data_IF_318622558524
#
_entry.id   IF_318622558524
#
_cell.length_a   1.000
_cell.length_b   1.000
_cell.length_c   1.000
_cell.angle_alpha   90.00
_cell.angle_beta   90.00
_cell.angle_gamma   90.00
#
_symmetry.space_group_name_H-M   'P 1'
#
loop_
_entity.id
_entity.type
_entity.pdbx_description
1 polymer ?
#
# COMPACT_ATOMS: atom_id res chain seq x y z
N UNK A 1 -29.37 -77.78 -15.48
CA UNK A 1 -29.40 -77.97 -16.89
C UNK A 1 -29.10 -75.78 -16.69
N UNK A 2 -28.10 -75.71 -17.72
CA UNK A 2 -27.10 -74.54 -17.54
C UNK A 2 -27.64 -72.56 -17.68
N UNK A 3 -27.52 -72.53 -17.05
CA UNK A 3 -27.71 -70.76 -17.05
C UNK A 3 -26.12 -69.98 -16.30
N UNK A 4 -25.79 -69.40 -17.91
CA UNK A 4 -24.53 -69.03 -18.07
C UNK A 4 -24.68 -67.73 -17.64
N UNK A 5 -24.21 -66.49 -16.59
CA UNK A 5 -24.40 -65.08 -16.37
C UNK A 5 -22.68 -64.92 -16.48
N UNK A 6 -23.14 -63.76 -17.54
CA UNK A 6 -22.05 -62.91 -18.68
C UNK A 6 -21.99 -62.12 -17.64
N UNK A 7 -20.02 -61.80 -17.32
CA UNK A 7 -19.63 -60.91 -16.72
C UNK A 7 -19.74 -60.00 -17.67
N UNK A 8 -19.20 -58.72 -17.20
CA UNK A 8 -19.63 -57.16 -18.16
C UNK A 8 -18.01 -56.67 -17.73
N UNK A 9 -16.78 -56.59 -18.53
CA UNK A 9 -15.35 -55.84 -18.20
C UNK A 9 -15.94 -54.71 -18.48
N UNK A 10 -15.08 -53.60 -17.70
CA UNK A 10 -15.13 -52.23 -17.94
C UNK A 10 -14.32 -51.37 -19.11
N UNK A 11 -15.23 -51.16 -19.51
CA UNK A 11 -14.37 -50.55 -21.35
C UNK A 11 -12.92 -49.17 -20.84
N UNK A 12 -12.31 -49.62 -21.10
CA UNK A 12 -10.89 -48.82 -21.08
C UNK A 12 -11.14 -48.26 -22.31
N UNK A 13 -11.22 -46.51 -21.71
CA UNK A 13 -11.09 -45.38 -22.60
C UNK A 13 -9.28 -45.49 -23.08
N UNK A 14 -9.31 -45.37 -23.93
CA UNK A 14 -8.12 -45.10 -24.66
C UNK A 14 -7.70 -43.53 -25.35
N UNK A 15 -7.73 -43.40 -24.52
CA UNK A 15 -6.77 -41.62 -24.59
C UNK A 15 -5.59 -41.43 -25.89
N UNK A 16 -5.52 -40.85 -27.00
CA UNK A 16 -5.03 -41.15 -28.40
C UNK A 16 -3.86 -40.00 -27.94
N UNK A 17 -2.61 -40.52 -27.60
CA UNK A 17 -1.34 -39.61 -27.30
C UNK A 17 -1.06 -38.94 -28.81
N UNK A 18 -1.80 -37.85 -28.94
CA UNK A 18 -1.22 -36.74 -29.93
C UNK A 18 0.36 -36.62 -30.21
N UNK A 19 1.18 -36.30 -31.04
CA UNK A 19 2.56 -36.30 -30.93
C UNK A 19 2.69 -34.92 -30.71
N UNK A 20 4.20 -35.36 -29.61
CA UNK A 20 5.02 -34.20 -28.86
C UNK A 20 5.03 -33.02 -29.58
N UNK A 21 4.29 -31.89 -29.44
CA UNK A 21 4.37 -30.52 -29.43
C UNK A 21 6.21 -30.14 -29.08
N UNK A 22 6.97 -29.45 -30.38
CA UNK A 22 7.85 -29.20 -30.07
C UNK A 22 8.07 -28.21 -29.00
N UNK A 23 8.80 -28.27 -27.66
CA UNK A 23 8.96 -27.21 -26.24
C UNK A 23 9.36 -26.47 -26.87
N UNK A 24 8.97 -24.97 -27.64
CA UNK A 24 9.64 -23.88 -27.57
C UNK A 24 10.53 -23.50 -26.56
N UNK A 25 11.61 -23.31 -27.31
CA UNK A 25 12.29 -22.66 -26.41
C UNK A 25 12.57 -21.33 -25.74
N UNK A 26 12.08 -20.68 -24.39
CA UNK A 26 11.96 -20.29 -24.13
C UNK A 26 13.08 -19.00 -24.11
N UNK A 27 12.88 -18.43 -25.38
CA UNK A 27 13.77 -17.19 -25.37
C UNK A 27 13.87 -16.08 -24.21
N UNK A 28 14.85 -15.96 -24.03
CA UNK A 28 15.37 -14.93 -23.10
C UNK A 28 14.79 -13.71 -23.66
N UNK A 29 14.36 -12.78 -23.26
CA UNK A 29 14.12 -11.19 -23.74
C UNK A 29 15.34 -10.35 -23.44
N UNK A 30 16.58 -10.16 -24.30
CA UNK A 30 17.57 -9.70 -24.47
C UNK A 30 16.50 -8.01 -24.33
N UNK A 31 17.26 -7.59 -23.50
CA UNK A 31 17.20 -6.30 -22.46
C UNK A 31 17.51 -5.29 -24.26
N UNK A 32 16.30 -5.04 -25.02
CA UNK A 32 16.92 -4.67 -26.34
C UNK A 32 16.37 -3.21 -26.42
N UNK A 33 17.24 -2.23 -27.07
CA UNK A 33 16.77 -1.16 -28.08
C UNK A 33 15.37 -0.14 -27.92
N UNK A 34 15.00 0.19 -27.16
CA UNK A 34 13.88 1.34 -26.91
C UNK A 34 13.95 1.89 -27.99
N UNK A 35 13.38 1.79 -28.84
CA UNK A 35 12.75 2.51 -30.06
C UNK A 35 13.02 3.83 -30.03
N UNK A 36 13.39 5.09 -30.52
CA UNK A 36 13.16 6.21 -30.19
C UNK A 36 11.52 6.97 -30.17
N UNK A 37 11.45 7.17 -29.05
CA UNK A 37 10.30 7.15 -28.34
C UNK A 37 9.38 8.73 -29.78
N UNK A 38 9.12 9.27 -30.01
CA UNK A 38 8.35 10.14 -30.72
C UNK A 38 7.86 11.20 -29.80
N UNK A 39 8.78 12.41 -30.06
CA UNK A 39 8.79 13.43 -29.64
C UNK A 39 7.17 14.06 -29.40
N UNK A 40 6.42 14.16 -28.22
CA UNK A 40 5.09 15.07 -28.08
C UNK A 40 5.75 16.24 -28.74
N UNK A 41 4.52 17.12 -29.49
CA UNK A 41 4.53 18.27 -29.73
C UNK A 41 4.18 19.07 -28.60
N UNK A 42 5.15 20.62 -28.11
CA UNK A 42 4.54 21.30 -26.63
C UNK A 42 3.17 21.42 -26.90
N UNK A 43 2.10 21.71 -26.02
CA UNK A 43 0.67 21.87 -25.79
C UNK A 43 0.95 23.45 -25.75
N UNK A 44 -0.15 23.98 -26.34
CA UNK A 44 -0.52 25.45 -26.64
C UNK A 44 -0.50 25.52 -24.40
N UNK A 45 -0.15 27.05 -24.25
CA UNK A 45 -0.23 27.12 -22.86
C UNK A 45 -1.94 26.94 -22.52
N UNK A 46 -2.18 25.51 -21.50
CA UNK A 46 -3.50 25.68 -21.28
C UNK A 46 -4.05 26.89 -20.57
N UNK A 47 -5.34 27.41 -21.19
CA UNK A 47 -5.98 28.79 -20.93
C UNK A 47 -6.56 28.47 -19.30
N UNK A 48 -5.95 29.01 -18.78
CA UNK A 48 -5.55 28.94 -17.20
C UNK A 48 -7.35 28.98 -16.77
N UNK A 49 -8.24 28.07 -16.70
CA UNK A 49 -9.24 28.53 -15.98
C UNK A 49 -9.39 28.59 -14.81
N UNK A 50 -9.17 30.13 -14.24
CA UNK A 50 -8.89 30.51 -12.89
C UNK A 50 -9.63 30.24 -11.89
N UNK A 51 -8.00 29.64 -10.75
CA UNK A 51 -8.16 28.77 -9.95
C UNK A 51 -9.98 28.59 -8.89
N UNK A 52 -10.39 27.45 -8.60
CA UNK A 52 -11.50 27.48 -8.25
C UNK A 52 -11.52 28.20 -6.74
N UNK A 53 -11.61 29.63 -7.00
CA UNK A 53 -12.62 30.53 -5.89
C UNK A 53 -14.08 30.27 -5.91
N UNK A 54 -14.79 29.47 -4.80
CA UNK A 54 -16.03 29.45 -4.70
C UNK A 54 -16.50 30.73 -4.51
N UNK A 55 -17.64 31.49 -5.18
CA UNK A 55 -17.76 32.70 -5.44
C UNK A 55 -18.48 33.20 -3.54
N UNK A 56 -18.75 31.81 -3.08
CA UNK A 56 -19.05 32.07 -1.40
C UNK A 56 -19.21 30.39 -1.10
N UNK A 57 -19.08 31.00 0.50
CA UNK A 57 -19.56 29.48 0.90
C UNK A 57 -20.37 28.46 0.92
N UNK A 58 -21.22 28.86 0.18
CA UNK A 58 -22.69 28.58 -0.50
C UNK A 58 -22.43 27.42 -1.16
N UNK A 59 -21.47 28.21 -2.07
CA UNK A 59 -21.42 27.46 -3.63
C UNK A 59 -20.46 26.16 -3.20
N UNK A 60 -19.64 26.51 -2.77
CA UNK A 60 -18.88 25.41 -2.14
C UNK A 60 -19.32 24.19 -1.27
N UNK A 61 -20.47 24.66 -0.53
CA UNK A 61 -20.95 23.50 0.74
C UNK A 61 -22.30 23.17 -0.84
N UNK A 62 -22.83 23.88 -1.68
CA UNK A 62 -23.78 23.11 -3.16
C UNK A 62 -23.07 22.50 -3.97
N UNK A 63 -21.54 22.71 -3.90
CA UNK A 63 -20.37 21.76 -4.99
C UNK A 63 -20.01 20.41 -4.12
N UNK A 64 -19.76 20.50 -2.78
CA UNK A 64 -19.83 19.21 -2.09
C UNK A 64 -20.91 18.80 -1.89
N UNK A 65 -22.05 19.57 -1.67
CA UNK A 65 -23.25 18.79 -1.52
C UNK A 65 -24.03 17.84 -2.92
N UNK A 66 -23.78 18.12 -4.09
CA UNK A 66 -23.29 17.52 -5.46
C UNK A 66 -22.64 16.32 -5.89
N UNK A 67 -21.27 16.68 -4.88
CA UNK A 67 -20.30 15.40 -5.04
C UNK A 67 -20.91 14.19 -4.23
N UNK A 68 -21.32 14.91 -3.13
CA UNK A 68 -22.05 14.08 -1.84
C UNK A 68 -23.29 13.23 -2.24
N UNK A 69 -24.35 13.86 -3.32
CA UNK A 69 -25.42 13.94 -3.32
C UNK A 69 -25.08 12.87 -4.81
N UNK A 70 -24.22 13.02 -5.12
CA UNK A 70 -23.84 12.09 -6.94
C UNK A 70 -23.14 10.80 -6.50
N UNK A 71 -22.50 10.98 -5.49
CA UNK A 71 -21.92 9.81 -4.76
C UNK A 71 -22.98 8.94 -4.34
N UNK A 72 -24.09 9.69 -3.23
CA UNK A 72 -25.51 9.30 -2.59
C UNK A 72 -26.20 8.42 -3.50
N UNK A 73 -26.44 9.53 -4.29
CA UNK A 73 -27.58 9.20 -5.58
C UNK A 73 -27.54 8.16 -6.83
N UNK A 74 -26.06 7.47 -6.98
CA UNK A 74 -25.38 6.77 -7.43
C UNK A 74 -25.39 5.49 -7.04
N UNK A 75 -25.62 5.76 -5.54
CA UNK A 75 -25.78 4.84 -4.81
C UNK A 75 -27.28 4.35 -4.66
N UNK A 76 -28.45 5.27 -5.23
CA UNK A 76 -29.91 5.37 -4.82
C UNK A 76 -30.45 4.40 -5.48
N UNK A 77 -30.34 3.05 -5.17
CA UNK A 77 -31.44 1.62 -5.39
C UNK A 77 -31.58 0.59 -4.05
N UNK A 78 -30.58 0.82 -3.47
CA UNK A 78 -30.65 -0.11 -1.65
C UNK A 78 -31.04 0.63 -0.78
N UNK A 79 -32.09 1.71 -0.52
CA UNK A 79 -32.22 2.04 0.05
C UNK A 79 -33.03 1.43 1.94
N UNK A 80 -32.61 0.79 2.21
CA UNK A 80 -33.53 -0.42 3.24
C UNK A 80 -32.78 -0.88 3.92
N UNK A 81 -31.12 -0.40 4.45
CA UNK A 81 -30.68 -0.34 5.58
C UNK A 81 -29.50 0.80 5.89
N UNK A 82 -30.27 1.07 6.91
CA UNK A 82 -29.54 2.81 7.48
C UNK A 82 -28.09 2.70 7.79
N UNK A 83 -27.77 1.69 7.95
CA UNK A 83 -26.37 1.76 8.62
C UNK A 83 -25.21 1.21 7.89
N UNK A 84 -25.14 1.57 6.36
CA UNK A 84 -24.12 1.59 5.54
C UNK A 84 -22.74 2.56 5.16
N UNK A 85 -21.98 2.47 5.47
CA UNK A 85 -21.06 3.84 5.48
C UNK A 85 -21.16 3.94 3.63
N UNK A 86 -21.45 6.02 4.20
CA UNK A 86 -21.56 6.15 2.63
C UNK A 86 -20.09 6.80 2.16
N UNK A 87 -19.67 6.77 1.23
CA UNK A 87 -18.79 7.31 0.13
C UNK A 87 -18.13 8.45 0.68
N UNK A 88 -18.70 9.56 1.45
CA UNK A 88 -18.48 10.22 2.45
C UNK A 88 -17.69 10.02 3.18
N UNK A 89 -17.65 8.85 3.85
CA UNK A 89 -16.26 8.26 4.96
C UNK A 89 -15.08 7.83 4.64
N UNK A 90 -15.16 7.29 2.99
CA UNK A 90 -13.83 7.32 2.66
C UNK A 90 -13.26 8.83 2.58
N UNK A 91 -13.82 9.50 1.95
CA UNK A 91 -13.33 10.89 2.08
C UNK A 91 -13.03 11.81 2.82
N UNK A 92 -13.29 11.45 4.21
CA UNK A 92 -13.44 12.30 5.34
C UNK A 92 -12.76 11.69 6.44
N UNK A 93 -12.64 10.89 6.20
CA UNK A 93 -11.68 9.11 7.38
C UNK A 93 -10.74 8.50 7.03
N UNK A 94 -9.94 8.76 5.46
CA UNK A 94 -8.62 8.07 4.96
C UNK A 94 -7.65 9.13 4.94
N UNK A 95 -6.34 8.42 5.29
CA UNK A 95 -5.29 9.50 5.07
C UNK A 95 -4.95 9.20 3.35
N UNK A 96 -5.75 8.62 2.40
CA UNK A 96 -5.28 8.33 1.37
C UNK A 96 -4.54 9.47 0.59
N UNK A 97 -3.18 9.44 -0.45
CA UNK A 97 -2.75 10.19 -1.55
C UNK A 97 -4.00 10.74 -2.17
N UNK A 98 -4.62 9.83 -3.14
CA UNK A 98 -5.77 10.27 -4.08
C UNK A 98 -7.31 10.02 -3.68
N UNK A 99 -7.56 9.67 -2.38
CA UNK A 99 -8.92 10.26 -1.26
C UNK A 99 -8.72 11.42 -2.23
N UNK A 100 -10.17 11.38 -2.30
CA UNK A 100 -11.25 12.93 -2.36
C UNK A 100 -10.73 13.72 -0.98
N UNK A 101 -9.59 14.15 -0.63
CA UNK A 101 -9.60 15.04 0.06
C UNK A 101 -10.07 16.55 -0.62
N UNK A 102 -10.27 17.21 -0.14
CA UNK A 102 -11.01 18.36 -1.08
C UNK A 102 -9.72 19.38 -1.64
N UNK A 103 -8.65 18.68 -1.39
CA UNK A 103 -7.41 19.06 -2.36
C UNK A 103 -7.55 19.03 -4.00
N UNK A 104 -8.18 17.55 -4.38
CA UNK A 104 -8.63 17.13 -5.39
C UNK A 104 -9.83 17.49 -6.61
N UNK A 105 -10.73 18.35 -5.71
CA UNK A 105 -12.07 18.57 -6.16
C UNK A 105 -11.84 19.87 -7.11
N UNK A 106 -11.07 20.88 -7.13
CA UNK A 106 -10.87 22.01 -7.96
C UNK A 106 -10.63 21.57 -9.51
N UNK A 107 -9.53 20.57 -8.85
CA UNK A 107 -9.47 20.08 -10.27
C UNK A 107 -10.13 19.37 -11.45
N UNK A 108 -11.34 18.26 -10.69
CA UNK A 108 -12.23 16.93 -10.74
C UNK A 108 -13.22 17.61 -11.34
N UNK A 109 -13.51 18.83 -10.66
CA UNK A 109 -14.96 19.85 -11.30
C UNK A 109 -14.23 20.36 -12.51
N UNK A 110 -13.18 20.64 -12.38
CA UNK A 110 -13.17 21.47 -13.88
C UNK A 110 -12.79 20.53 -15.21
N UNK A 111 -12.24 19.59 -14.82
CA UNK A 111 -11.63 18.26 -16.12
C UNK A 111 -12.62 17.11 -15.97
N UNK A 112 -13.26 16.80 -16.91
CA UNK A 112 -14.19 15.60 -16.39
C UNK A 112 -13.66 14.30 -16.78
N UNK A 113 -12.42 14.23 -17.66
CA UNK A 113 -11.85 13.22 -18.08
C UNK A 113 -11.03 12.73 -16.76
N UNK A 114 -10.70 13.43 -15.59
CA UNK A 114 -10.08 13.56 -14.61
C UNK A 114 -11.21 13.43 -13.22
N UNK A 115 -12.25 13.94 -13.35
CA UNK A 115 -13.64 13.85 -12.53
C UNK A 115 -13.97 11.74 -12.64
N UNK A 116 -14.44 11.89 -13.81
CA UNK A 116 -14.66 10.35 -13.88
C UNK A 116 -13.94 9.32 -13.39
N UNK A 117 -12.52 9.15 -13.83
CA UNK A 117 -11.23 8.24 -13.22
C UNK A 117 -11.38 8.40 -11.73
N UNK A 118 -11.52 9.63 -11.20
CA UNK A 118 -11.36 9.93 -9.96
C UNK A 118 -13.03 9.07 -9.07
N UNK A 119 -13.79 9.38 -9.63
CA UNK A 119 -15.24 8.71 -9.14
C UNK A 119 -15.25 7.47 -9.38
N UNK A 120 -14.69 6.86 -10.19
CA UNK A 120 -14.34 5.06 -10.74
C UNK A 120 -13.38 4.62 -9.97
N UNK A 121 -12.02 5.42 -9.05
CA UNK A 121 -11.25 5.47 -8.34
C UNK A 121 -12.17 5.03 -7.13
N UNK A 122 -12.58 6.53 -6.53
CA UNK A 122 -13.24 6.03 -5.45
C UNK A 122 -14.77 4.87 -5.08
N UNK A 123 -15.40 4.78 -6.36
CA UNK A 123 -16.18 3.51 -6.44
C UNK A 123 -15.36 2.50 -6.09
N UNK A 124 -14.02 1.60 -6.37
CA UNK A 124 -13.37 0.83 -6.30
C UNK A 124 -12.82 0.64 -4.87
N UNK A 125 -12.47 1.79 -4.45
CA UNK A 125 -12.18 1.79 -2.79
C UNK A 125 -13.19 1.61 -2.41
N UNK A 126 -14.64 1.85 -2.24
CA UNK A 126 -15.60 1.55 -1.49
C UNK A 126 -16.16 0.69 -1.76
N UNK A 127 -16.08 -0.22 -2.77
CA UNK A 127 -16.90 -1.74 -2.69
C UNK A 127 -15.67 -2.48 -1.90
N UNK A 128 -14.47 -2.20 -2.17
CA UNK A 128 -13.42 -3.00 -1.52
C UNK A 128 -13.51 -3.14 0.01
N UNK A 129 -13.96 -2.13 0.66
CA UNK A 129 -14.10 -1.30 2.10
C UNK A 129 -15.28 -2.05 2.46
N UNK A 130 -16.30 -2.11 1.47
CA UNK A 130 -17.56 -2.75 1.84
C UNK A 130 -17.24 -4.04 1.35
N UNK A 131 -16.39 -4.81 0.91
CA UNK A 131 -16.33 -5.63 0.95
C UNK A 131 -17.20 -6.79 -0.39
N UNK A 132 -17.93 -5.77 -1.24
CA UNK A 132 -18.87 -5.97 -2.01
C UNK A 132 -18.61 -6.23 -3.45
N UNK A 133 -19.29 -6.60 -4.44
CA UNK A 133 -18.74 -6.49 -5.99
C UNK A 133 -18.90 -4.87 -6.47
N UNK A 134 -17.81 -5.09 -7.39
CA UNK A 134 -17.36 -3.43 -8.20
C UNK A 134 -19.09 -3.10 -8.72
N UNK A 135 -19.46 -1.76 -7.82
CA UNK A 135 -20.66 -1.34 -8.65
C UNK A 135 -21.02 -1.12 -10.05
N UNK A 136 -21.90 -1.07 -10.99
CA UNK A 136 -22.36 -0.44 -12.43
C UNK A 136 -21.40 1.34 -12.42
N UNK A 137 -21.32 1.48 -11.96
CA UNK A 137 -21.24 3.08 -11.60
C UNK A 137 -19.61 3.20 -11.61
N UNK A 138 -18.31 2.07 -11.18
CA UNK A 138 -17.76 2.40 -11.22
C UNK A 138 -16.86 1.53 -12.76
N UNK A 139 -17.60 1.04 -13.50
CA UNK A 139 -17.38 0.62 -15.09
C UNK A 139 -17.90 2.18 -15.91
N UNK A 140 -19.34 2.64 -15.87
CA UNK A 140 -19.63 3.55 -16.41
C UNK A 140 -18.32 4.85 -16.33
N UNK A 141 -18.13 5.55 -15.28
CA UNK A 141 -17.49 5.93 -14.53
C UNK A 141 -16.05 5.85 -15.54
N UNK A 142 -15.58 4.63 -15.34
CA UNK A 142 -14.40 3.94 -15.96
C UNK A 142 -14.22 4.32 -17.69
N UNK A 143 -15.53 4.11 -18.13
CA UNK A 143 -15.48 3.80 -19.55
C UNK A 143 -15.50 5.10 -20.23
N UNK A 144 -16.32 6.36 -19.49
CA UNK A 144 -16.48 7.77 -19.77
C UNK A 144 -14.64 8.04 -19.86
N UNK A 145 -13.92 7.92 -18.55
CA UNK A 145 -12.71 8.43 -18.35
C UNK A 145 -11.59 7.88 -19.34
N UNK A 146 -11.79 6.66 -20.00
CA UNK A 146 -11.13 6.41 -20.75
C UNK A 146 -11.49 6.63 -22.02
N UNK A 147 -12.57 7.18 -22.44
CA UNK A 147 -12.89 7.90 -24.02
C UNK A 147 -12.20 9.22 -24.14
N UNK A 148 -12.59 10.25 -22.87
CA UNK A 148 -12.28 11.14 -22.93
C UNK A 148 -10.58 11.25 -22.64
N UNK A 149 -10.17 10.00 -21.81
CA UNK A 149 -8.36 10.20 -22.11
C UNK A 149 -7.95 10.20 -23.79
N UNK A 150 -8.64 9.13 -24.56
CA UNK A 150 -8.02 9.04 -25.60
C UNK A 150 -8.28 9.95 -26.69
N UNK A 151 -9.06 10.53 -26.57
CA UNK A 151 -9.64 11.77 -27.64
C UNK A 151 -8.52 13.13 -27.26
N UNK A 152 -7.79 13.52 -25.41
CA UNK A 152 -7.43 14.00 -25.09
C UNK A 152 -6.06 13.67 -25.87
N UNK A 153 -5.15 12.54 -25.62
CA UNK A 153 -4.29 11.91 -26.06
C UNK A 153 -4.06 11.83 -28.05
N UNK A 154 -5.44 11.74 -28.54
CA UNK A 154 -4.91 11.89 -30.21
C UNK A 154 -4.65 13.55 -30.61
N UNK A 155 -5.14 14.53 -29.67
CA UNK A 155 -4.51 15.86 -29.86
C UNK A 155 -3.86 16.34 -29.52
N UNK A 156 -2.77 15.65 -28.73
CA UNK A 156 -1.97 15.94 -28.26
C UNK A 156 -1.82 16.64 -26.83
N UNK A 157 -2.85 16.70 -26.39
CA UNK A 157 -3.43 17.35 -25.03
C UNK A 157 -2.21 16.55 -23.35
N UNK A 158 -1.54 16.93 -22.30
CA UNK A 158 -0.93 16.74 -21.30
C UNK A 158 -1.19 17.73 -20.14
N UNK A 159 -2.60 18.51 -20.41
CA UNK A 159 -2.99 19.16 -19.39
C UNK A 159 -2.46 18.43 -18.15
N UNK A 160 -2.97 19.08 -16.73
CA UNK A 160 -2.96 18.79 -16.05
C UNK A 160 -3.90 17.87 -15.63
N UNK A 161 -5.15 18.01 -15.96
CA UNK A 161 -6.46 16.80 -15.47
C UNK A 161 -6.20 15.35 -16.46
N UNK A 162 -5.42 15.25 -17.67
CA UNK A 162 -5.19 14.28 -18.56
C UNK A 162 -3.40 13.61 -17.68
N UNK A 163 -3.22 14.13 -16.91
CA UNK A 163 -1.66 13.57 -16.33
C UNK A 163 -2.44 13.02 -15.03
N UNK A 164 -2.92 13.47 -14.43
CA UNK A 164 -3.68 13.39 -13.41
C UNK A 164 -5.07 12.11 -13.67
N UNK A 165 -5.60 12.09 -14.75
CA UNK A 165 -6.43 10.86 -14.90
C UNK A 165 -5.56 9.72 -15.23
N UNK A 166 -4.51 9.99 -16.10
CA UNK A 166 -3.38 8.72 -16.43
C UNK A 166 -2.98 8.48 -15.17
N UNK A 167 -2.44 9.19 -14.40
CA UNK A 167 -1.96 8.43 -12.69
C UNK A 167 -2.90 7.92 -11.97
N UNK A 168 -4.61 7.93 -12.12
CA UNK A 168 -4.97 7.45 -11.47
C UNK A 168 -5.18 5.93 -11.95
N UNK A 169 -5.37 5.58 -13.43
CA UNK A 169 -5.38 4.09 -14.19
C UNK A 169 -3.80 3.58 -14.17
N UNK A 170 -2.74 4.00 -14.23
CA UNK A 170 -1.58 3.86 -13.24
C UNK A 170 -1.47 2.84 -11.89
N UNK A 171 -1.81 4.19 -11.28
CA UNK A 171 -2.16 2.92 -9.84
C UNK A 171 -3.20 2.41 -9.57
N UNK A 172 -4.11 2.06 -10.12
CA UNK A 172 -5.16 1.14 -10.05
C UNK A 172 -4.06 0.11 -10.69
N UNK A 173 -3.69 0.08 -12.10
CA UNK A 173 -3.55 -1.27 -12.25
C UNK A 173 -2.45 -1.66 -11.32
N UNK A 174 -1.27 -0.92 -10.78
CA UNK A 174 -0.45 -1.05 -10.42
C UNK A 174 -0.57 -1.36 -8.65
N UNK A 175 -2.07 -1.45 -8.07
CA UNK A 175 -2.62 -1.66 -7.11
C UNK A 175 -2.95 -3.07 -7.33
N UNK A 176 -4.05 -2.79 -8.27
CA UNK A 176 -4.56 -5.26 -8.84
C UNK A 176 -3.08 -5.67 -8.78
N UNK A 177 -1.75 -5.20 -8.68
CA UNK A 177 -0.86 -6.20 -9.10
C UNK A 177 -0.25 -6.68 -10.34
N UNK A 178 -0.57 -5.96 -11.39
CA UNK A 178 -0.75 -6.17 -12.33
C UNK A 178 0.35 -5.84 -13.49
N UNK A 179 1.74 -6.16 -13.10
CA UNK A 179 3.31 -5.55 -13.95
C UNK A 179 3.35 -5.03 -15.20
N UNK A 180 2.24 -6.05 -16.04
CA UNK A 180 2.17 -5.47 -17.54
C UNK A 180 1.29 -4.17 -17.72
N UNK A 181 0.22 -4.48 -17.57
CA UNK A 181 -0.15 -3.20 -17.77
C UNK A 181 0.16 -1.69 -16.93
N UNK A 182 0.28 -2.09 -15.93
CA UNK A 182 0.94 -0.99 -14.68
C UNK A 182 2.23 -0.12 -15.42
N UNK A 183 3.16 -1.27 -16.18
CA UNK A 183 4.40 -0.61 -16.57
C UNK A 183 3.81 0.26 -18.02
N UNK A 184 2.89 -0.27 -18.81
CA UNK A 184 2.23 0.24 -19.61
C UNK A 184 1.74 2.06 -19.31
N UNK A 185 1.32 1.88 -18.46
CA UNK A 185 0.41 3.07 -18.02
C UNK A 185 1.84 4.27 -17.53
N UNK A 186 2.46 3.54 -16.42
CA UNK A 186 3.50 4.10 -15.64
C UNK A 186 4.54 5.12 -17.11
N UNK A 187 4.43 4.03 -18.35
CA UNK A 187 5.75 4.45 -19.22
C UNK A 187 4.71 5.52 -20.28
N UNK A 188 3.67 5.39 -20.30
CA UNK A 188 2.88 6.54 -20.60
C UNK A 188 2.86 7.98 -19.85
N UNK A 189 2.72 7.71 -18.58
CA UNK A 189 2.56 9.05 -18.02
C UNK A 189 3.94 9.79 -17.92
N UNK A 190 4.95 9.05 -17.97
CA UNK A 190 6.65 9.64 -18.34
C UNK A 190 6.63 10.03 -19.38
N UNK A 191 6.13 9.96 -20.70
CA UNK A 191 6.35 10.61 -21.65
C UNK A 191 5.32 11.83 -21.50
N UNK A 192 4.04 11.83 -21.01
CA UNK A 192 3.55 12.97 -20.66
C UNK A 192 3.89 13.67 -19.81
N UNK A 193 4.43 13.57 -18.50
CA UNK A 193 5.39 14.69 -17.74
C UNK A 193 6.55 15.14 -18.46
N UNK A 194 7.06 14.16 -19.58
CA UNK A 194 8.26 14.79 -20.44
C UNK A 194 7.46 15.91 -21.56
N UNK A 195 6.75 15.29 -21.94
CA UNK A 195 6.46 16.43 -22.78
C UNK A 195 5.86 17.77 -22.42
N UNK A 196 4.89 17.60 -20.83
CA UNK A 196 5.18 19.06 -20.18
C UNK A 196 6.00 19.89 -19.69
N UNK A 197 7.37 19.45 -20.08
CA UNK A 197 8.58 19.91 -19.43
C UNK A 197 9.07 19.28 -18.29
N UNK A 198 8.89 18.14 -17.66
CA UNK A 198 9.67 17.37 -16.86
C UNK A 198 8.58 17.29 -15.69
N UNK A 199 9.32 16.97 -14.58
CA UNK A 199 8.45 17.04 -13.29
C UNK A 199 9.10 18.56 -12.72
N UNK A 200 9.43 19.50 -13.06
CA UNK A 200 9.50 21.23 -12.99
C UNK A 200 8.97 21.72 -14.05
N UNK A 201 7.97 21.17 -15.32
CA UNK A 201 6.91 21.92 -15.66
C UNK A 201 5.64 21.51 -15.11
N UNK A 202 5.82 20.70 -14.09
CA UNK A 202 4.39 20.48 -13.57
C UNK A 202 4.30 21.62 -11.92
N UNK A 203 5.43 22.20 -11.57
CA UNK A 203 5.37 22.57 -10.74
C UNK A 203 4.48 23.70 -10.08
N UNK A 204 3.55 24.58 -10.98
CA UNK A 204 2.38 25.26 -11.19
C UNK A 204 1.82 24.24 -9.72
N UNK A 205 1.82 23.29 -9.75
CA UNK A 205 0.49 22.40 -8.62
C UNK A 205 1.32 21.16 -8.14
N UNK A 206 1.42 21.67 -6.49
CA UNK A 206 1.78 20.82 -5.47
C UNK A 206 1.30 19.50 -5.63
N UNK A 207 0.26 19.55 -5.88
CA UNK A 207 -0.53 18.12 -5.33
C UNK A 207 -0.24 16.89 -7.10
N UNK A 208 -0.92 17.69 -8.36
CA UNK A 208 0.16 16.54 -9.41
C UNK A 208 0.99 16.25 -9.16
N UNK A 209 1.66 16.84 -8.82
CA UNK A 209 3.42 16.89 -8.70
C UNK A 209 3.87 15.15 -7.58
N UNK A 210 2.74 15.61 -6.14
CA UNK A 210 2.92 14.42 -5.33
C UNK A 210 2.01 13.15 -6.53
N UNK A 211 1.36 13.63 -6.38
CA UNK A 211 0.70 12.49 -7.57
C UNK A 211 1.16 11.27 -8.68
N UNK A 212 2.03 12.30 -9.61
CA UNK A 212 3.16 11.82 -10.22
C UNK A 212 4.27 11.04 -9.34
N UNK A 213 4.68 11.44 -8.39
CA UNK A 213 5.58 10.74 -7.30
C UNK A 213 4.78 9.11 -6.66
N UNK A 214 3.87 9.66 -6.37
CA UNK A 214 2.99 8.85 -5.60
C UNK A 214 2.66 7.99 -6.74
N UNK A 215 2.44 7.76 -7.63
CA UNK A 215 2.07 6.90 -8.74
C UNK A 215 3.60 6.04 -9.29
N UNK A 216 4.14 7.12 -9.61
CA UNK A 216 6.27 6.58 -9.62
C UNK A 216 6.42 4.99 -8.92
N UNK A 217 6.28 5.63 -7.53
CA UNK A 217 6.59 4.63 -6.57
C UNK A 217 6.15 3.62 -6.17
N UNK A 218 4.15 3.76 -6.40
CA UNK A 218 3.29 2.19 -7.09
C UNK A 218 4.06 1.58 -8.35
N UNK A 219 4.24 2.48 -9.18
CA UNK A 219 4.68 1.34 -10.42
C UNK A 219 5.77 0.99 -9.87
N UNK A 220 6.97 1.31 -9.52
CA UNK A 220 8.10 0.92 -9.35
C UNK A 220 7.93 -0.27 -7.73
N UNK A 221 7.50 -0.15 -6.53
CA UNK A 221 6.74 -1.15 -6.22
C UNK A 221 6.44 -2.63 -6.91
N UNK A 222 5.51 -2.12 -7.74
CA UNK A 222 5.04 -3.70 -8.63
C UNK A 222 5.55 -4.27 -9.74
N UNK A 223 6.17 -2.96 -10.04
CA UNK A 223 7.52 -3.42 -11.39
C UNK A 223 8.86 -4.13 -10.56
N UNK A 224 8.99 -3.98 -9.34
CA UNK A 224 10.17 -4.53 -8.66
C UNK A 224 11.80 -3.40 -9.47
N UNK A 225 11.73 -2.19 -9.98
CA UNK A 225 12.16 -1.34 -10.05
C UNK A 225 12.94 -0.02 -9.15
N UNK A 226 13.67 0.48 -9.70
CA UNK A 226 14.06 1.83 -9.13
C UNK A 226 12.81 2.87 -9.38
N UNK A 227 12.26 3.91 -8.25
CA UNK A 227 11.27 5.01 -9.06
C UNK A 227 12.38 5.49 -10.23
N UNK A 228 11.45 5.88 -11.06
CA UNK A 228 12.08 7.09 -12.17
C UNK A 228 12.33 8.63 -12.04
N UNK A 229 11.23 8.53 -11.40
CA UNK A 229 11.65 9.95 -11.07
C UNK A 229 12.41 10.40 -9.97
N UNK A 230 13.26 11.45 -9.88
CA UNK A 230 13.73 11.64 -8.38
C UNK A 230 12.87 12.44 -7.48
N UNK A 231 12.71 12.36 -6.21
CA UNK A 231 12.24 13.32 -5.38
C UNK A 231 12.41 14.61 -5.41
N UNK A 232 11.40 15.41 -5.12
CA UNK A 232 11.08 16.66 -4.70
C UNK A 232 11.67 17.04 -2.86
N UNK A 233 11.23 16.15 -2.33
CA UNK A 233 11.50 15.62 -0.82
C UNK A 233 12.70 15.89 -0.39
N UNK A 234 13.27 16.54 0.44
CA UNK A 234 14.54 16.34 1.16
C UNK A 234 14.15 14.76 1.79
N UNK A 235 14.80 14.21 1.21
CA UNK A 235 14.78 12.48 1.81
C UNK A 235 15.56 12.59 3.08
N UNK A 236 16.35 13.38 3.36
CA UNK A 236 17.53 13.33 4.39
C UNK A 236 17.01 13.59 6.14
N UNK A 237 16.04 14.90 5.84
CA UNK A 237 15.63 15.33 7.13
C UNK A 237 14.71 14.99 7.55
N UNK A 238 15.16 13.46 7.82
CA UNK A 238 13.94 12.61 8.69
C UNK A 238 13.15 13.40 9.94
N UNK A 239 13.33 14.15 10.62
CA UNK A 239 13.15 14.83 11.53
C UNK A 239 12.22 15.69 11.37
N UNK A 240 11.86 16.50 10.30
CA UNK A 240 10.77 16.96 9.66
C UNK A 240 10.15 16.16 8.95
N UNK A 241 9.93 15.31 8.56
CA UNK A 241 8.93 14.65 8.31
C UNK A 241 8.17 13.63 8.94
N UNK A 242 8.90 12.81 10.23
CA UNK A 242 8.49 12.11 10.79
C UNK A 242 8.84 12.55 12.42
N UNK A 243 8.69 13.69 12.66
CA UNK A 243 8.75 14.50 14.05
C UNK A 243 10.03 13.49 14.78
N UNK A 244 10.37 14.53 16.12
CA UNK A 244 11.11 13.68 17.15
C UNK A 244 11.07 12.29 17.62
N UNK A 245 12.16 11.17 17.57
CA UNK A 245 11.37 10.04 18.11
C UNK A 245 11.29 9.97 19.58
N UNK A 246 10.78 9.56 20.05
CA UNK A 246 10.49 9.22 21.79
C UNK A 246 12.05 8.48 22.24
N UNK A 247 12.00 8.88 23.46
CA UNK A 247 13.15 7.75 24.20
C UNK A 247 13.47 6.32 24.09
N UNK A 248 12.10 6.11 23.67
CA UNK A 248 11.86 4.58 23.49
C UNK A 248 12.15 4.03 22.15
N UNK A 249 11.42 4.95 20.95
CA UNK A 249 11.79 4.85 19.75
C UNK A 249 12.85 4.70 19.19
N UNK A 250 13.78 6.02 20.36
CA UNK A 250 15.70 5.81 20.04
C UNK A 250 15.73 4.30 20.68
N UNK A 251 15.64 3.78 21.51
CA UNK A 251 16.28 2.95 22.32
C UNK A 251 15.85 1.19 21.27
N UNK A 252 14.66 1.29 21.08
CA UNK A 252 14.26 0.09 20.53
C UNK A 252 15.07 0.07 19.15
N UNK A 253 15.04 1.55 18.19
CA UNK A 253 15.40 1.26 16.71
C UNK A 253 17.06 1.43 17.23
N UNK A 254 17.91 1.42 18.14
CA UNK A 254 19.08 1.21 18.11
C UNK A 254 19.70 -0.31 18.62
N UNK A 255 18.76 -0.85 19.34
CA UNK A 255 18.77 -2.00 19.47
C UNK A 255 18.51 -2.92 18.33
N UNK A 256 17.26 -2.80 17.53
CA UNK A 256 16.99 -3.64 16.10
C UNK A 256 18.62 -3.48 14.91
N UNK A 257 18.73 -1.95 15.37
CA UNK A 257 20.16 -1.56 14.19
C UNK A 257 21.18 -2.68 14.35
N UNK A 258 21.46 -2.51 15.74
CA UNK A 258 22.78 -3.22 16.49
C UNK A 258 22.67 -4.67 16.11
N UNK A 259 21.47 -5.70 15.99
CA UNK A 259 21.47 -6.52 16.00
C UNK A 259 21.33 -7.02 14.34
N UNK A 260 20.83 -6.29 13.68
CA UNK A 260 20.61 -6.39 11.92
C UNK A 260 22.11 -6.55 11.68
N UNK A 261 22.94 -5.42 12.27
CA UNK A 261 24.59 -5.11 11.85
C UNK A 261 25.50 -6.27 12.39
N UNK A 262 25.34 -6.41 13.30
CA UNK A 262 26.00 -8.03 14.02
C UNK A 262 25.52 -9.09 12.89
N UNK A 263 24.15 -9.27 12.52
CA UNK A 263 24.01 -10.15 11.83
C UNK A 263 24.15 -10.18 9.90
N UNK A 264 24.50 -9.50 9.71
CA UNK A 264 24.50 -8.97 7.83
C UNK A 264 25.76 -8.22 7.50
N UNK A 265 26.67 -7.48 8.90
CA UNK A 265 26.99 -6.23 8.72
C UNK A 265 27.11 -5.36 7.32
N UNK A 266 25.91 -4.97 7.45
CA UNK A 266 25.47 -4.13 6.48
C UNK A 266 25.07 -2.60 6.75
N UNK A 267 25.27 -1.81 5.60
CA UNK A 267 25.11 -0.13 6.71
C UNK A 267 23.43 -0.36 5.74
N UNK A 268 22.81 -1.03 5.64
CA UNK A 268 21.31 -1.08 5.16
C UNK A 268 21.12 -1.30 6.77
N UNK A 269 21.11 -1.73 7.59
CA UNK A 269 21.16 -2.13 9.11
C UNK A 269 20.63 -0.28 9.91
N UNK A 270 21.32 0.51 9.26
CA UNK A 270 20.79 1.87 9.83
C UNK A 270 19.70 2.75 9.45
N UNK A 271 19.61 2.40 7.97
CA UNK A 271 18.02 2.73 7.44
C UNK A 271 17.16 1.79 7.74
N UNK A 272 17.39 0.63 8.08
CA UNK A 272 16.25 -0.28 8.73
C UNK A 272 15.63 0.29 10.17
N UNK A 273 16.70 0.61 10.67
CA UNK A 273 16.18 1.42 12.04
C UNK A 273 15.72 2.64 12.09
N UNK A 274 15.86 3.58 11.01
CA UNK A 274 15.58 4.57 10.47
C UNK A 274 13.77 4.57 10.21
N UNK A 275 13.81 3.55 9.20
CA UNK A 275 12.24 3.10 8.74
C UNK A 275 11.54 2.68 9.99
N UNK A 276 12.15 2.11 10.91
CA UNK A 276 10.90 1.71 12.28
C UNK A 276 11.13 2.59 13.12
N UNK A 277 11.55 4.02 12.85
CA UNK A 277 11.56 4.92 13.48
C UNK A 277 10.38 5.71 12.78
N UNK A 278 10.31 5.83 11.36
CA UNK A 278 8.99 6.03 10.68
C UNK A 278 7.99 5.84 10.82
N UNK A 279 7.97 4.01 10.58
CA UNK A 279 7.02 3.46 11.29
C UNK A 279 5.79 4.28 12.16
N UNK A 280 6.98 3.59 13.51
CA UNK A 280 5.95 3.90 14.76
C UNK A 280 5.37 5.30 14.68
N UNK A 281 6.33 6.59 14.63
CA UNK A 281 5.93 7.72 14.67
C UNK A 281 5.04 8.11 13.84
N UNK A 282 5.05 7.74 12.56
CA UNK A 282 4.12 8.00 11.66
C UNK A 282 2.23 7.17 12.11
N UNK A 283 2.57 5.82 12.51
CA UNK A 283 1.53 4.94 13.19
C UNK A 283 0.93 6.07 13.92
N UNK A 284 1.98 6.19 15.25
CA UNK A 284 0.79 7.23 16.31
C UNK A 284 0.20 8.54 15.92
N UNK A 285 1.22 9.35 14.95
CA UNK A 285 0.28 9.91 14.35
C UNK A 285 -0.82 9.98 13.64
N UNK A 286 -1.12 9.08 12.94
CA UNK A 286 -2.09 8.59 12.50
C UNK A 286 -3.07 8.19 13.24
N UNK A 287 -2.96 7.31 14.33
CA UNK A 287 -3.37 7.18 15.36
C UNK A 287 -4.09 8.50 16.18
N UNK A 288 -3.37 9.70 16.32
CA UNK A 288 -3.94 10.78 16.66
C UNK A 288 -4.95 11.12 15.94
N UNK A 289 -4.52 11.40 14.93
CA UNK A 289 -5.80 12.23 13.58
C UNK A 289 -6.96 11.30 14.06
N UNK A 290 -6.91 10.13 13.96
CA UNK A 290 -8.16 9.57 14.10
C UNK A 290 -9.07 9.39 15.72
N UNK A 291 -7.85 9.92 16.50
CA UNK A 291 -8.87 9.93 18.16
C UNK A 291 -9.22 11.60 18.21
N UNK A 292 -8.40 12.52 17.26
CA UNK A 292 -9.13 13.75 17.36
C UNK A 292 -7.81 14.63 18.08
N UNK A 293 -6.82 13.75 18.46
CA UNK A 293 -6.13 14.70 19.42
C UNK A 293 -4.38 15.34 17.96
N UNK A 294 -4.83 15.14 17.05
CA UNK A 294 -4.17 16.07 16.21
C UNK A 294 -5.38 16.32 14.87
N UNK A 295 -4.36 17.05 14.04
CA UNK A 295 -5.44 17.49 13.26
C UNK A 295 -4.53 17.25 11.46
N UNK A 296 -4.99 16.44 10.68
CA UNK A 296 -4.19 16.38 9.27
C UNK A 296 -4.09 17.73 8.44
N UNK A 297 -3.09 17.54 8.47
CA UNK A 297 -2.19 18.70 7.66
C UNK A 297 -2.59 20.45 7.82
N UNK A 298 -2.45 20.94 7.05
CA UNK A 298 -2.93 22.97 6.87
C UNK A 298 -3.19 22.58 5.85
N UNK A 299 -4.07 23.79 5.75
CA UNK A 299 -5.08 23.88 4.92
C UNK A 299 -4.52 24.74 3.26
N UNK A 300 -3.31 24.88 3.16
CA UNK A 300 -2.14 24.94 2.15
C UNK A 300 -1.49 23.78 1.80
N UNK A 301 -1.86 23.45 0.34
CA UNK A 301 -1.09 22.41 -0.30
C UNK A 301 0.32 22.47 -0.49
N UNK A 302 0.92 23.39 -0.33
CA UNK A 302 2.23 24.20 -0.13
C UNK A 302 3.12 23.76 1.37
N UNK A 303 2.10 23.15 2.09
CA UNK A 303 2.88 22.91 3.40
C UNK A 303 2.95 21.11 3.21
N UNK A 304 3.78 20.52 4.58
CA UNK A 304 4.74 19.24 4.47
C UNK A 304 3.19 18.74 5.14
N UNK A 305 2.51 17.46 4.00
CA UNK A 305 1.51 16.93 4.20
C UNK A 305 2.13 15.79 4.84
N UNK A 306 0.75 15.08 5.58
CA UNK A 306 1.07 13.18 6.15
C UNK A 306 1.54 12.46 4.96
N UNK A 307 0.83 12.69 3.69
CA UNK A 307 1.44 12.39 2.35
C UNK A 307 2.97 12.14 1.85
N UNK A 308 3.27 13.12 2.16
CA UNK A 308 4.55 13.71 2.43
C UNK A 308 5.50 13.12 2.91
N UNK A 309 5.04 12.63 4.37
CA UNK A 309 5.60 12.25 5.36
C UNK A 309 5.87 10.76 4.69
N UNK A 310 4.81 9.74 4.58
CA UNK A 310 4.45 8.80 4.06
C UNK A 310 5.43 8.23 2.93
N UNK A 311 5.65 9.40 1.84
CA UNK A 311 6.15 9.50 0.54
C UNK A 311 7.88 8.81 0.70
N UNK A 312 7.96 9.94 2.12
CA UNK A 312 9.46 9.61 2.41
C UNK A 312 9.61 8.56 3.15
N UNK A 313 9.26 7.95 4.03
CA UNK A 313 8.84 6.89 4.65
C UNK A 313 9.39 5.52 3.64
N UNK A 314 8.12 5.56 2.27
CA UNK A 314 8.18 4.44 0.63
C UNK A 314 9.28 4.67 0.48
N UNK A 315 10.13 5.46 0.61
CA UNK A 315 11.61 5.96 -0.62
C UNK A 315 12.94 5.58 0.32
N UNK A 316 12.31 5.55 1.92
CA UNK A 316 13.30 5.27 2.70
C UNK A 316 13.69 3.22 2.30
N UNK A 317 12.29 2.87 2.47
CA UNK A 317 11.76 1.32 3.13
C UNK A 317 11.97 1.00 1.43
N UNK A 318 12.05 1.84 0.29
CA UNK A 318 12.64 1.06 -0.94
C UNK A 318 14.17 0.76 -1.10
N UNK A 319 15.12 1.62 -0.56
CA UNK A 319 16.29 1.21 -0.94
C UNK A 319 16.30 0.28 0.10
N UNK A 320 15.81 -0.67 1.01
CA UNK A 320 16.31 -2.20 1.58
C UNK A 320 15.43 -3.26 0.84
N UNK A 321 14.37 -3.22 0.09
CA UNK A 321 13.98 -4.14 -0.93
C UNK A 321 14.65 -4.22 -2.20
N UNK A 322 14.95 -2.74 -2.53
CA UNK A 322 15.47 -2.68 -4.11
C UNK A 322 16.76 -2.45 -3.95
N UNK A 323 17.84 -3.76 -3.89
CA UNK A 323 18.98 -3.75 -3.99
C UNK A 323 19.47 -4.10 -5.17
N UNK A 324 20.46 -3.42 -5.55
CA UNK A 324 20.75 -3.93 -6.92
C UNK A 324 21.70 -5.21 -7.40
N UNK A 325 22.44 -5.43 -5.90
CA UNK A 325 23.07 -6.67 -6.24
C UNK A 325 21.97 -8.00 -4.86
N UNK A 326 21.80 -8.63 -6.03
CA UNK A 326 20.61 -9.86 -5.89
C UNK A 326 21.13 -10.79 -5.12
N UNK A 327 22.26 -11.22 -5.54
CA UNK A 327 22.82 -12.46 -4.87
C UNK A 327 23.23 -12.55 -3.33
N UNK A 328 23.59 -11.12 -2.82
CA UNK A 328 23.92 -11.70 -1.19
C UNK A 328 22.90 -11.69 -0.65
N UNK A 329 22.83 -13.09 -0.49
CA UNK A 329 21.91 -13.53 0.75
C UNK A 329 21.44 -13.05 2.07
N UNK A 330 22.55 -12.23 2.87
CA UNK A 330 22.04 -11.29 3.96
C UNK A 330 21.15 -10.20 3.60
N UNK A 331 20.83 -10.19 2.10
CA UNK A 331 19.90 -9.03 2.08
C UNK A 331 18.42 -9.63 2.24
N UNK A 332 18.03 -11.15 2.26
CA UNK A 332 17.17 -11.50 2.50
C UNK A 332 16.13 -10.77 3.24
N UNK A 333 17.36 -10.44 4.63
CA UNK A 333 16.28 -10.09 5.73
C UNK A 333 15.78 -9.07 5.45
N UNK A 334 16.66 -7.64 4.90
CA UNK A 334 16.26 -6.34 4.78
C UNK A 334 15.11 -6.33 3.69
N UNK A 335 15.42 -7.39 2.53
CA UNK A 335 13.85 -7.21 1.49
C UNK A 335 12.68 -7.73 2.42
N UNK A 336 12.64 -8.50 3.07
CA UNK A 336 11.14 -9.36 3.74
C UNK A 336 11.20 -8.43 4.46
N UNK A 337 11.65 -7.60 4.98
CA UNK A 337 11.48 -6.50 6.39
C UNK A 337 10.78 -5.14 5.28
N UNK A 338 11.54 -4.51 4.17
CA UNK A 338 11.30 -3.57 3.19
C UNK A 338 9.70 -4.16 2.78
N UNK A 339 9.55 -4.83 2.10
CA UNK A 339 8.58 -5.54 1.42
C UNK A 339 7.05 -5.54 2.66
N UNK A 340 7.78 -6.04 3.78
CA UNK A 340 6.85 -5.88 4.93
C UNK A 340 6.18 -4.13 4.97
N UNK A 341 7.20 -3.70 5.40
CA UNK A 341 6.84 -2.24 5.69
C UNK A 341 5.80 -1.57 4.62
N UNK A 342 6.05 -1.87 3.54
CA UNK A 342 5.12 -1.39 2.20
C UNK A 342 4.07 -2.04 2.30
N UNK A 343 3.94 -3.28 2.65
CA UNK A 343 2.16 -3.63 2.99
C UNK A 343 1.61 -2.92 4.11
N UNK A 344 2.39 -2.97 5.26
CA UNK A 344 2.20 -1.78 6.26
C UNK A 344 1.94 -0.06 5.79
N UNK A 345 2.71 -0.23 5.37
CA UNK A 345 2.20 1.39 5.01
C UNK A 345 1.08 1.80 4.04
N UNK A 346 0.86 0.56 3.16
CA UNK A 346 -0.16 1.03 2.56
C UNK A 346 -1.41 0.37 2.97
N UNK A 347 -1.42 -0.67 3.81
CA UNK A 347 -2.88 -0.58 4.32
C UNK A 347 -2.98 -0.09 5.83
N UNK A 348 -2.26 0.37 6.81
CA UNK A 348 -2.22 1.01 7.87
C UNK A 348 -2.28 2.57 7.73
N UNK A 349 -0.93 2.93 6.92
CA UNK A 349 -0.88 4.47 7.27
C UNK A 349 -1.62 4.49 5.83
N UNK A 350 -1.65 4.23 4.68
CA UNK A 350 -2.60 4.92 3.33
C UNK A 350 -3.81 4.42 3.43
N UNK A 351 -4.31 3.48 4.11
CA UNK A 351 -5.94 2.89 4.77
C UNK A 351 -6.48 2.56 3.42
N UNK A 352 -5.74 1.66 2.64
CA UNK A 352 -6.25 0.76 1.04
C UNK A 352 -6.18 -0.26 1.59
N UNK A 353 -7.45 -0.89 1.12
CA UNK A 353 -7.84 -2.45 1.31
C UNK A 353 -6.57 -2.89 1.46
N UNK A 354 -6.57 -4.08 2.71
CA UNK A 354 -5.71 -5.62 2.41
C UNK A 354 -6.06 -6.31 1.45
N UNK A 355 -6.87 -6.88 0.30
CA UNK A 355 -7.04 -7.01 -0.45
C UNK A 355 -6.36 -6.86 -1.85
N UNK A 356 -5.38 -5.83 -1.81
CA UNK A 356 -5.30 -5.12 -3.14
C UNK A 356 -4.09 -6.11 -3.72
N UNK A 357 -3.79 -6.36 -4.68
CA UNK A 357 -3.20 -7.59 -5.38
C UNK A 357 -2.08 -7.22 -5.56
N UNK A 358 -1.74 -5.92 -5.13
CA UNK A 358 -0.64 -5.85 -5.05
C UNK A 358 0.79 -6.30 -3.47
N UNK A 359 -0.49 -6.12 -2.55
CA UNK A 359 -0.16 -6.77 -1.07
C UNK A 359 -0.07 -8.28 -1.41
N UNK A 360 -0.94 -8.61 -1.98
CA UNK A 360 -1.03 -9.83 -1.80
C UNK A 360 0.39 -10.58 -2.87
N UNK A 361 0.93 -9.90 -3.73
CA UNK A 361 2.04 -10.11 -4.57
C UNK A 361 3.45 -10.08 -3.86
N UNK A 362 3.04 -8.78 -2.90
CA UNK A 362 4.34 -8.52 -2.00
C UNK A 362 4.64 -9.92 -0.88
N UNK A 363 3.18 -10.44 -0.68
CA UNK A 363 3.31 -11.25 0.39
C UNK A 363 4.26 -12.60 -0.27
N UNK A 364 3.96 -12.91 -1.46
CA UNK A 364 4.14 -14.25 -2.67
C UNK A 364 5.76 -13.66 -2.40
N UNK A 365 6.32 -12.39 -2.98
CA UNK A 365 7.74 -12.39 -3.07
C UNK A 365 8.33 -12.59 -1.52
N UNK A 366 7.86 -12.41 -0.20
CA UNK A 366 8.25 -12.59 0.71
C UNK A 366 8.55 -14.23 1.20
N UNK A 367 7.26 -14.88 0.84
CA UNK A 367 7.32 -16.57 1.15
C UNK A 367 8.50 -16.80 0.20
N UNK A 368 8.22 -16.32 -0.95
CA UNK A 368 9.58 -17.15 -2.11
C UNK A 368 10.93 -16.52 -1.85
N UNK A 369 11.16 -15.75 -0.92
CA UNK A 369 12.81 -15.49 -0.32
C UNK A 369 12.49 -15.81 0.42
N UNK A 370 12.06 -16.03 1.42
CA UNK A 370 12.46 -16.75 3.03
C UNK A 370 12.28 -18.47 2.61
N UNK A 371 11.48 -18.90 1.66
CA UNK A 371 11.34 -20.57 0.94
C UNK A 371 13.11 -20.95 0.62
N UNK A 372 13.54 -19.74 -0.51
CA UNK A 372 15.09 -19.77 -0.94
C UNK A 372 16.12 -19.87 -0.06
N UNK A 373 15.58 -19.47 1.09
CA UNK A 373 16.93 -18.91 2.64
C UNK A 373 16.90 -20.39 3.29
N UNK A 374 18.61 -20.55 2.93
CA UNK A 374 19.19 -21.69 3.72
C UNK A 374 18.89 -21.86 5.33
N UNK A 375 18.86 -21.16 6.23
CA UNK A 375 19.19 -20.80 7.52
C UNK A 375 18.07 -20.14 7.70
N UNK A 376 17.02 -20.90 7.42
CA UNK A 376 15.73 -19.73 7.86
C UNK A 376 15.63 -20.16 9.31
N UNK A 377 15.40 -21.24 9.25
CA UNK A 377 15.33 -21.46 11.25
C UNK A 377 16.42 -20.70 12.40
N UNK A 378 17.49 -19.58 11.47
CA UNK A 378 18.73 -19.61 12.70
C UNK A 378 17.71 -17.95 12.26
N UNK A 379 17.19 -17.88 11.18
CA UNK A 379 17.06 -16.22 10.82
C UNK A 379 15.69 -16.46 12.05
N UNK A 380 14.36 -17.35 12.01
CA UNK A 380 13.50 -16.97 13.13
C UNK A 380 13.78 -16.52 13.64
N UNK A 381 14.46 -17.87 14.83
CA UNK A 381 15.06 -17.70 16.41
C UNK A 381 15.59 -16.42 16.24
N UNK A 382 16.67 -16.04 15.35
CA UNK A 382 17.63 -14.85 16.10
C UNK A 382 16.51 -13.39 15.68
N UNK A 383 15.52 -13.57 15.10
CA UNK A 383 14.95 -12.03 14.98
C UNK A 383 13.47 -12.75 14.89
N UNK A 384 13.11 -13.15 16.31
CA UNK A 384 11.78 -13.41 16.13
C UNK A 384 10.71 -12.93 16.81
N UNK A 385 11.02 -11.71 16.61
CA UNK A 385 9.67 -10.37 17.05
C UNK A 385 9.52 -9.92 15.68
N UNK A 386 10.64 -9.44 14.75
CA UNK A 386 10.38 -8.95 13.44
C UNK A 386 9.57 -10.17 12.57
N UNK A 387 10.13 -11.35 12.71
CA UNK A 387 9.29 -12.16 12.09
C UNK A 387 8.39 -12.50 12.57
N UNK A 388 7.81 -12.43 13.72
CA UNK A 388 6.34 -12.74 14.00
C UNK A 388 5.32 -11.62 13.91
N UNK A 389 5.75 -10.09 13.73
CA UNK A 389 5.26 -8.85 13.15
C UNK A 389 4.75 -9.75 11.64
N UNK A 390 5.91 -9.70 10.72
CA UNK A 390 5.97 -10.04 9.31
C UNK A 390 4.87 -11.07 8.88
N UNK A 391 5.07 -12.25 9.76
CA UNK A 391 4.10 -13.41 9.08
C UNK A 391 2.61 -12.93 10.02
N UNK A 392 2.49 -11.96 10.76
CA UNK A 392 0.66 -11.54 11.08
C UNK A 392 0.67 -10.40 10.00
N UNK A 393 1.11 -9.33 9.63
CA UNK A 393 1.07 -8.67 8.61
C UNK A 393 0.97 -8.98 7.16
N UNK A 394 1.62 -10.33 6.95
CA UNK A 394 1.83 -10.86 5.72
C UNK A 394 0.54 -12.03 5.34
N UNK A 395 0.49 -12.46 6.49
CA UNK A 395 -0.74 -14.09 6.59
C UNK A 395 -1.85 -13.42 5.87
N UNK A 396 -2.16 -11.93 6.79
CA UNK A 396 -3.14 -11.16 6.62
C UNK A 396 -3.57 -10.56 5.32
N UNK A 397 -2.78 -10.92 4.20
CA UNK A 397 -2.64 -10.22 2.65
C UNK A 397 -2.64 -11.75 1.77
N UNK A 398 -2.00 -12.17 2.40
CA UNK A 398 -1.42 -13.61 1.70
C UNK A 398 -2.73 -14.24 0.87
N UNK A 399 -2.55 -14.34 -0.45
CA UNK A 399 -3.48 -15.52 -0.97
C UNK A 399 -3.86 -16.76 -0.06
N UNK A 400 -5.00 -17.29 0.13
CA UNK A 400 -5.51 -18.53 0.58
C UNK A 400 -4.19 -19.85 0.76
N UNK A 401 -4.02 -19.97 -0.65
CA UNK A 401 -2.86 -20.85 -0.34
C UNK A 401 -1.76 -20.48 0.53
N UNK A 402 -1.07 -19.82 0.16
CA UNK A 402 -0.13 -19.03 1.14
C UNK A 402 -0.23 -18.75 2.61
N UNK A 403 -1.79 -18.53 2.72
CA UNK A 403 -1.72 -18.10 4.63
C UNK A 403 -1.18 -19.63 5.66
N UNK A 404 -1.15 -20.56 4.80
CA UNK A 404 -1.08 -21.90 5.56
C UNK A 404 0.63 -21.58 5.77
N UNK A 405 1.44 -20.83 5.05
CA UNK A 405 2.94 -20.82 4.72
C UNK A 405 3.16 -19.99 6.04
N UNK A 406 2.66 -18.93 6.06
CA UNK A 406 2.79 -17.77 6.92
C UNK A 406 2.15 -17.80 8.48
N UNK A 407 1.28 -19.01 8.61
CA UNK A 407 0.73 -19.14 9.27
C UNK A 407 1.28 -20.39 10.80
N UNK A 408 2.43 -21.07 9.58
CA UNK A 408 2.91 -22.36 9.93
C UNK A 408 4.11 -21.89 10.61
N UNK A 409 4.48 -21.07 9.86
CA UNK A 409 5.80 -20.19 10.48
C UNK A 409 5.86 -19.14 11.92
N UNK A 410 4.72 -18.75 11.73
CA UNK A 410 3.92 -17.87 12.96
C UNK A 410 4.04 -18.88 14.02
N UNK A 411 3.14 -20.07 14.34
CA UNK A 411 3.36 -21.23 15.01
C UNK A 411 5.02 -21.65 15.19
N UNK A 412 5.41 -21.58 14.92
CA UNK A 412 7.12 -22.43 15.32
C UNK A 412 7.39 -21.22 16.07
N UNK A 413 7.60 -19.99 15.97
CA UNK A 413 8.11 -18.75 16.96
C UNK A 413 7.46 -18.98 17.82
N UNK A 414 5.77 -18.54 18.28
CA UNK A 414 5.11 -18.98 19.28
C UNK A 414 5.32 -20.05 20.27
N UNK A 415 5.40 -20.97 19.86
CA UNK A 415 6.35 -22.55 20.58
C UNK A 415 7.56 -22.23 21.22
N UNK A 416 8.43 -21.71 20.13
CA UNK A 416 9.46 -21.54 20.39
C UNK A 416 9.77 -20.55 22.24
N UNK A 417 8.87 -19.29 21.86
CA UNK A 417 8.58 -18.37 22.88
C UNK A 417 7.79 -18.85 24.15
N UNK A 418 7.06 -20.12 23.95
CA UNK A 418 5.92 -20.45 24.63
C UNK A 418 4.87 -19.72 25.08
N UNK A 419 4.49 -19.18 23.66
CA UNK A 419 3.23 -18.58 24.07
C UNK A 419 2.24 -19.13 23.70
N UNK A 420 1.24 -19.58 23.99
CA UNK A 420 -0.30 -20.23 24.17
C UNK A 420 -1.01 -18.87 24.38
N UNK A 421 -1.31 -18.21 25.09
CA UNK A 421 -2.84 -17.66 25.40
C UNK A 421 -2.88 -16.04 24.25
N UNK A 422 -4.21 -16.58 23.94
CA UNK A 422 -4.41 -15.29 22.90
C UNK A 422 -3.77 -14.05 23.33
N UNK A 423 -3.90 -13.37 24.41
CA UNK A 423 -3.41 -11.75 24.72
C UNK A 423 -2.24 -12.08 24.83
N UNK A 424 -1.19 -12.57 25.48
CA UNK A 424 0.16 -13.05 25.38
C UNK A 424 0.62 -13.26 23.52
N UNK A 425 0.25 -13.73 23.08
CA UNK A 425 0.16 -13.92 21.37
C UNK A 425 -0.21 -12.31 20.79
N UNK A 426 -1.07 -11.70 20.93
CA UNK A 426 -1.09 -10.51 20.54
C UNK A 426 -0.35 -9.42 20.89
N UNK A 427 0.06 -9.07 22.50
CA UNK A 427 1.21 -8.34 22.94
C UNK A 427 2.21 -9.03 22.40
N UNK A 428 2.66 -9.74 22.00
CA UNK A 428 4.10 -10.15 21.26
C UNK A 428 4.19 -9.94 19.47
N UNK A 429 2.61 -10.15 19.09
CA UNK A 429 2.84 -9.77 17.36
C UNK A 429 2.77 -8.08 17.78
N UNK A 430 2.10 -7.08 18.47
CA UNK A 430 2.85 -5.92 18.87
C UNK A 430 3.91 -5.01 18.96
N UNK A 431 4.55 -6.36 20.05
CA UNK A 431 6.05 -5.88 20.74
C UNK A 431 6.81 -5.33 19.60
N UNK A 432 6.97 -5.47 18.49
CA UNK A 432 8.24 -5.29 17.47
C UNK A 432 7.38 -3.74 17.66
N UNK A 433 6.53 -3.24 17.19
CA UNK A 433 6.52 -1.61 16.87
C UNK A 433 6.33 -1.06 17.95
N UNK A 434 5.71 -1.45 19.18
CA UNK A 434 5.17 -1.18 20.36
C UNK A 434 5.59 -1.70 21.64
N UNK A 435 7.00 -2.01 22.10
CA UNK A 435 7.80 -2.89 23.14
C UNK A 435 7.03 -2.14 24.67
N UNK A 436 7.13 -0.72 24.41
CA UNK A 436 6.69 -0.33 25.96
C UNK A 436 5.36 -0.14 26.42
N UNK A 437 4.54 -0.96 25.19
CA UNK A 437 2.85 -0.93 25.89
C UNK A 437 2.85 -2.00 26.83
N UNK A 438 3.99 -3.27 26.74
CA UNK A 438 3.82 -4.18 27.76
C UNK A 438 4.64 -4.02 29.24
N UNK A 439 5.28 -3.07 29.15
CA UNK A 439 6.06 -2.42 30.49
C UNK A 439 5.05 -2.02 31.28
N UNK A 440 3.76 -1.36 31.11
CA UNK A 440 2.71 -1.28 31.84
C UNK A 440 1.85 -1.83 32.46
N UNK A 441 1.61 -3.10 31.49
CA UNK A 441 0.69 -3.93 32.76
C UNK A 441 1.12 -4.49 33.52
N UNK A 442 2.55 -4.77 33.62
CA UNK A 442 2.78 -5.87 34.44
C UNK A 442 3.04 -4.94 35.93
N UNK A 443 3.39 -3.82 36.18
CA UNK A 443 3.56 -2.72 36.99
C UNK A 443 2.10 -2.83 37.63
N UNK A 444 0.74 -3.22 36.97
CA UNK A 444 -0.31 -2.89 37.43
C UNK A 444 -0.96 -3.90 38.40
N UNK A 445 -1.02 -5.68 38.15
CA UNK A 445 -1.18 -6.52 38.24
C UNK A 445 -0.10 -7.01 39.73
N UNK A 446 0.57 -5.92 39.85
CA UNK A 446 1.89 -6.49 41.00
C UNK A 446 0.54 -5.80 42.35
N UNK A 447 0.28 -4.92 42.31
CA UNK A 447 -0.19 -4.07 43.43
C UNK A 447 -1.41 -4.28 43.60
N UNK A 448 -2.78 -5.39 43.09
CA UNK A 448 -3.50 -5.29 43.21
C UNK A 448 -3.46 -6.66 43.98
N UNK A 449 -2.46 -7.48 44.02
CA UNK A 449 -2.53 -8.92 44.97
C UNK A 449 -2.17 -8.08 46.25
N UNK A 450 -1.77 -7.34 46.78
CA UNK A 450 -1.06 -6.82 47.67
C UNK A 450 -2.18 -6.27 49.16
N UNK A 451 -3.31 -6.18 48.66
CA UNK A 451 -4.20 -5.60 49.40
C UNK A 451 -5.48 -6.46 49.93
N UNK A 452 -5.20 -7.66 49.19
CA UNK A 452 -6.57 -8.80 50.26
C UNK A 452 -6.07 -9.62 51.05
N UNK A 453 -4.68 -9.32 52.22
CA UNK A 453 -4.02 -10.50 52.74
C UNK A 453 -3.68 -9.31 54.02
N UNK A 454 -4.96 -8.86 54.40
CA UNK A 454 -5.10 -8.31 55.70
C UNK A 454 -6.25 -8.51 56.22
N UNK A 455 -6.56 -9.45 56.28
CA UNK A 455 -7.82 -10.27 57.27
C UNK A 455 -7.02 -10.20 58.79
N UNK A 456 -7.73 -9.28 59.47
CA UNK A 456 -8.15 -8.77 60.68
C UNK A 456 -8.47 -9.87 61.40
N UNK A 457 -7.63 -11.17 62.31
CA UNK A 457 -7.84 -11.99 63.30
C UNK A 457 -8.76 -10.33 64.30
N UNK A 458 -9.75 -10.91 64.75
CA UNK A 458 -10.63 -10.25 66.05
C UNK A 458 -11.29 -11.63 66.63
N UNK A 459 -10.30 -12.02 67.40
CA UNK A 459 -10.71 -12.83 69.28
C UNK A 459 -10.75 -11.77 69.77
N UNK A 460 -12.08 -11.95 70.98
CA UNK A 460 -12.64 -11.29 72.15
C UNK A 460 -12.94 -10.21 72.37
#
# INVERSE_FOLDING_TARGET
>A
MTTKQGVRSPRQFKASIGPRGRRKQRRKLKAGEQEPIPVLPRSPASKAIAPYSPGSELEDSYLRFLIYHCMLSCFGFLKQNADQPDVTVVCSRTLTCVGPRFEWYPLAVRDDAFFHSLMSSTSSHAAYLQQVELPRNFYHHRGIAIRLLNERLERGDHDEGTINTVCVFAQQEAFEGRPRTASTHITGLLQLVKASGGIEGLSYDPKTRRHVHFTDLAGAITLSTKPVLEPTLDISDYNTYFGQPTSATVSYAQTFRTRLCNFTNSPLSDQAATALWGLRNLTQLRDDFHSGDAFPDTLLSTDLQFTDRVEVLERLVHQLWYVEDSENEQHAIFRTFGWTCVIYIYIVLRELPKELGMNTMLAGRIKATLEAYPDLNVLLATFNDLFLWQMFVCGRVADERDRNFFASHATKILIIRKLEDANDILVAAEAFLWPERHVSSAASSSSASRLDSEMVDIDD
#
